data_IF_157023385572
#
_entry.id   IF_157023385572
#
_cell.length_a   1.000
_cell.length_b   1.000
_cell.length_c   1.000
_cell.angle_alpha   90.00
_cell.angle_beta   90.00
_cell.angle_gamma   90.00
#
_symmetry.space_group_name_H-M   'P 1'
#
loop_
_entity.id
_entity.type
_entity.pdbx_description
1 polymer ?
2 polymer ?
3 non-polymer ?
#
loop_
_entity_poly.entity_id
_entity_poly.type
_entity_poly.pdbx_seq_one_letter_code
_entity_poly.pdbx_strand_id
2 'polydeoxyribonucleotide' '(DG)(DT)(DA)(DT)(DG)(DG)(DC)(DG)(DC)(DC)(DA)(DT)(DA)(DC)' ?
#
# COMPACT_ATOMS: atom_id res chain seq x y z
N UNK A 12 1.99 -17.53 -4.35
CA UNK A 12 1.23 -17.81 -5.59
C UNK A 12 -0.27 -17.63 -5.39
N UNK A 13 -0.87 -18.23 -4.34
CA UNK A 13 -2.26 -17.91 -4.04
C UNK A 13 -2.41 -16.71 -3.12
N UNK A 14 -1.32 -16.27 -2.47
CA UNK A 14 -1.41 -15.06 -1.66
C UNK A 14 -1.84 -13.86 -2.49
N UNK A 15 -1.37 -13.78 -3.74
CA UNK A 15 -1.76 -12.67 -4.60
C UNK A 15 -3.25 -12.68 -4.83
N UNK A 16 -3.80 -13.85 -5.18
CA UNK A 16 -5.24 -13.94 -5.46
C UNK A 16 -6.05 -13.52 -4.24
N UNK A 17 -5.64 -13.96 -3.05
CA UNK A 17 -6.41 -13.68 -1.84
C UNK A 17 -6.38 -12.19 -1.47
N UNK A 18 -5.21 -11.55 -1.65
CA UNK A 18 -5.11 -10.12 -1.36
C UNK A 18 -5.91 -9.29 -2.35
N UNK A 19 -6.05 -9.77 -3.59
CA UNK A 19 -6.77 -9.03 -4.60
C UNK A 19 -8.23 -8.77 -4.19
N UNK A 27 -8.25 -3.16 -16.16
CA UNK A 27 -7.45 -2.54 -15.11
C UNK A 27 -7.11 -3.55 -14.03
N UNK A 28 -8.04 -4.49 -13.82
CA UNK A 28 -7.85 -5.56 -12.84
C UNK A 28 -6.49 -6.23 -13.00
N UNK A 29 -6.09 -6.53 -14.24
CA UNK A 29 -4.81 -7.19 -14.48
C UNK A 29 -3.61 -6.29 -14.17
N UNK A 30 -3.83 -4.99 -13.94
CA UNK A 30 -2.71 -4.14 -13.53
C UNK A 30 -2.49 -4.19 -12.03
N UNK A 31 -3.58 -4.17 -11.26
CA UNK A 31 -3.44 -4.34 -9.82
C UNK A 31 -2.88 -5.72 -9.51
N UNK A 32 -3.35 -6.74 -10.22
CA UNK A 32 -2.79 -8.08 -10.06
C UNK A 32 -1.29 -8.03 -10.21
N UNK A 33 -0.79 -7.26 -11.19
CA UNK A 33 0.65 -7.10 -11.33
C UNK A 33 1.24 -6.30 -10.17
N UNK A 34 0.42 -5.48 -9.48
CA UNK A 34 0.93 -4.61 -8.42
C UNK A 34 1.06 -5.35 -7.09
N UNK A 35 0.01 -6.05 -6.68
CA UNK A 35 0.08 -6.91 -5.51
C UNK A 35 1.21 -7.90 -5.66
N UNK A 36 1.39 -8.40 -6.89
CA UNK A 36 2.53 -9.26 -7.22
C UNK A 36 3.85 -8.58 -6.89
N UNK A 37 4.06 -7.35 -7.42
CA UNK A 37 5.25 -6.58 -7.03
C UNK A 37 5.38 -6.48 -5.52
N UNK A 38 4.25 -6.37 -4.83
CA UNK A 38 4.26 -6.17 -3.39
C UNK A 38 4.57 -7.46 -2.64
N UNK A 39 3.78 -8.52 -2.89
CA UNK A 39 3.93 -9.77 -2.15
C UNK A 39 5.37 -10.29 -2.24
N UNK A 40 6.02 -10.08 -3.39
CA UNK A 40 7.42 -10.49 -3.49
C UNK A 40 8.27 -9.76 -2.45
N UNK A 41 7.99 -8.49 -2.19
CA UNK A 41 8.73 -7.78 -1.16
C UNK A 41 8.33 -8.24 0.24
N UNK A 42 7.06 -8.64 0.43
CA UNK A 42 6.60 -8.99 1.76
C UNK A 42 6.91 -10.43 2.13
N UNK A 43 6.82 -11.38 1.18
CA UNK A 43 7.23 -12.75 1.46
C UNK A 43 8.68 -12.81 1.95
N UNK A 44 9.48 -11.79 1.62
CA UNK A 44 10.85 -11.73 2.11
C UNK A 44 10.94 -11.14 3.53
N UNK A 45 10.05 -10.20 3.87
CA UNK A 45 10.06 -9.64 5.22
C UNK A 45 9.43 -10.60 6.22
N UNK A 46 9.82 -10.46 7.48
CA UNK A 46 9.50 -11.46 8.49
C UNK A 46 8.10 -11.25 9.06
N UNK A 47 7.25 -12.26 8.89
CA UNK A 47 5.88 -12.21 9.34
C UNK A 47 5.11 -11.08 8.69
N UNK A 48 5.67 -10.48 7.64
CA UNK A 48 5.08 -9.28 7.07
C UNK A 48 3.79 -9.60 6.32
N UNK A 49 3.80 -10.68 5.53
CA UNK A 49 2.59 -11.05 4.81
C UNK A 49 1.42 -11.18 5.75
N UNK A 50 1.67 -11.72 6.96
CA UNK A 50 0.59 -11.97 7.91
C UNK A 50 -0.08 -10.67 8.35
N UNK A 51 0.72 -9.67 8.70
CA UNK A 51 0.15 -8.39 9.12
C UNK A 51 -0.82 -7.86 8.08
N UNK A 52 -0.46 -7.97 6.81
CA UNK A 52 -1.29 -7.42 5.74
C UNK A 52 -2.59 -8.18 5.54
N UNK A 53 -2.54 -9.51 5.61
CA UNK A 53 -3.74 -10.30 5.39
C UNK A 53 -4.83 -9.92 6.39
N UNK A 54 -4.44 -9.75 7.66
CA UNK A 54 -5.41 -9.31 8.65
C UNK A 54 -5.94 -7.92 8.34
N UNK A 55 -5.09 -7.02 7.86
CA UNK A 55 -5.52 -5.62 7.74
C UNK A 55 -6.51 -5.40 6.61
N UNK A 56 -6.48 -6.25 5.57
CA UNK A 56 -7.48 -6.12 4.53
C UNK A 56 -8.87 -6.43 5.06
N UNK A 57 -8.96 -7.17 6.18
CA UNK A 57 -10.25 -7.59 6.71
C UNK A 57 -10.98 -6.45 7.42
N UNK A 58 -10.32 -5.79 8.37
CA UNK A 58 -11.00 -4.83 9.26
C UNK A 58 -10.33 -3.46 9.20
N UNK A 59 -11.03 -2.41 8.73
CA UNK A 59 -10.47 -1.06 8.87
C UNK A 59 -10.45 -0.56 10.30
N UNK A 60 -11.46 -0.91 11.11
CA UNK A 60 -11.52 -0.45 12.48
C UNK A 60 -10.59 -1.19 13.42
N UNK A 61 -10.29 -2.44 13.13
CA UNK A 61 -9.36 -3.20 13.96
C UNK A 61 -7.96 -2.60 13.84
N UNK A 62 -7.17 -2.58 14.92
CA UNK A 62 -5.81 -2.06 14.82
C UNK A 62 -4.97 -2.89 13.88
N UNK A 63 -4.08 -2.22 13.16
CA UNK A 63 -3.27 -2.87 12.13
C UNK A 63 -1.83 -2.40 12.26
N UNK A 64 -0.90 -3.34 12.12
CA UNK A 64 0.52 -2.99 12.09
C UNK A 64 0.91 -2.36 10.75
N UNK A 65 1.99 -1.58 10.78
CA UNK A 65 2.58 -1.05 9.55
C UNK A 65 3.18 -2.18 8.71
N UNK A 66 2.94 -2.11 7.40
CA UNK A 66 3.60 -2.95 6.40
C UNK A 66 4.41 -2.01 5.51
N UNK A 67 5.72 -2.19 5.52
CA UNK A 67 6.65 -1.29 4.84
C UNK A 67 7.22 -1.93 3.59
N UNK A 68 7.53 -1.10 2.60
CA UNK A 68 8.45 -1.44 1.52
C UNK A 68 9.54 -0.36 1.48
N UNK A 69 10.69 -0.68 0.91
CA UNK A 69 11.74 0.34 0.77
C UNK A 69 11.25 1.59 0.05
N UNK A 70 11.94 2.70 0.27
CA UNK A 70 11.59 3.97 -0.34
C UNK A 70 12.61 4.35 -1.41
N UNK A 71 12.13 4.70 -2.59
CA UNK A 71 13.00 5.11 -3.68
C UNK A 71 13.41 6.55 -3.49
N UNK A 72 14.56 6.95 -4.02
CA UNK A 72 14.98 8.34 -3.86
C UNK A 72 13.90 9.25 -4.43
N UNK A 73 13.40 8.87 -5.61
CA UNK A 73 12.31 9.57 -6.27
C UNK A 73 11.05 9.65 -5.39
N UNK A 74 10.75 8.58 -4.64
CA UNK A 74 9.46 8.40 -4.04
C UNK A 74 8.54 7.50 -4.86
N UNK A 75 8.67 7.55 -6.17
CA UNK A 75 7.80 6.82 -7.07
C UNK A 75 8.15 5.35 -7.16
N UNK A 76 7.13 4.56 -7.46
CA UNK A 76 7.21 3.12 -7.63
C UNK A 76 6.65 2.76 -9.00
N UNK A 77 7.39 2.00 -9.79
CA UNK A 77 6.89 1.67 -11.11
C UNK A 77 6.38 0.24 -11.11
N UNK A 78 5.18 0.04 -11.65
CA UNK A 78 4.53 -1.27 -11.60
C UNK A 78 3.93 -1.56 -12.95
N UNK A 79 4.40 -2.62 -13.58
CA UNK A 79 3.91 -3.01 -14.90
C UNK A 79 3.89 -1.78 -15.79
N UNK A 80 5.00 -1.05 -15.72
CA UNK A 80 5.31 0.03 -16.63
C UNK A 80 4.63 1.36 -16.28
N UNK A 81 3.65 1.35 -15.36
CA UNK A 81 3.07 2.58 -14.80
C UNK A 81 3.86 2.95 -13.53
N UNK A 82 4.00 4.24 -13.33
CA UNK A 82 4.76 4.77 -12.24
C UNK A 82 3.99 5.74 -11.38
N UNK A 83 3.86 5.41 -10.10
CA UNK A 83 3.18 6.30 -9.18
C UNK A 83 3.61 6.04 -7.74
N UNK A 84 3.06 6.85 -6.82
CA UNK A 84 3.46 6.73 -5.44
C UNK A 84 2.91 5.44 -4.82
N UNK A 85 3.63 4.83 -3.88
CA UNK A 85 3.20 3.51 -3.36
C UNK A 85 1.87 3.50 -2.62
N UNK A 86 1.60 4.45 -1.71
CA UNK A 86 0.35 4.39 -0.93
C UNK A 86 -0.85 4.73 -1.78
N UNK A 87 -0.63 5.58 -2.79
CA UNK A 87 -1.68 5.87 -3.76
C UNK A 87 -2.01 4.61 -4.53
N UNK A 88 -1.00 3.85 -4.92
CA UNK A 88 -1.23 2.65 -5.72
C UNK A 88 -2.07 1.65 -4.93
N UNK A 89 -1.58 1.30 -3.73
CA UNK A 89 -2.18 0.21 -2.99
C UNK A 89 -3.48 0.64 -2.32
N UNK A 90 -3.65 1.92 -2.02
CA UNK A 90 -4.99 2.37 -1.65
C UNK A 90 -5.94 2.15 -2.80
N UNK A 91 -5.55 2.56 -3.99
CA UNK A 91 -6.44 2.50 -5.15
C UNK A 91 -6.75 1.08 -5.56
N UNK A 92 -5.83 0.15 -5.26
CA UNK A 92 -6.12 -1.26 -5.48
C UNK A 92 -7.16 -1.75 -4.50
N UNK A 93 -6.98 -1.41 -3.21
CA UNK A 93 -7.77 -1.99 -2.13
C UNK A 93 -8.88 -1.10 -1.55
N UNK A 94 -8.94 0.19 -1.90
CA UNK A 94 -9.98 1.04 -1.33
C UNK A 94 -10.76 1.85 -2.36
N UNK A 95 -10.20 2.95 -2.86
CA UNK A 95 -10.90 3.82 -3.79
C UNK A 95 -10.28 3.65 -5.17
N UNK A 96 -10.88 2.87 -6.07
CA UNK A 96 -10.27 2.69 -7.39
C UNK A 96 -10.28 3.95 -8.23
N UNK A 97 -11.09 4.94 -7.88
CA UNK A 97 -11.14 6.21 -8.59
C UNK A 97 -10.16 7.21 -8.02
N UNK A 98 -9.20 6.77 -7.23
CA UNK A 98 -8.27 7.69 -6.60
C UNK A 98 -7.28 8.23 -7.63
N UNK A 99 -7.10 9.56 -7.63
CA UNK A 99 -6.25 10.23 -8.61
C UNK A 99 -4.82 10.49 -8.10
N UNK A 100 -4.63 11.44 -7.18
CA UNK A 100 -3.29 11.83 -6.72
C UNK A 100 -3.19 11.71 -5.21
N UNK A 101 -2.00 11.96 -4.70
CA UNK A 101 -1.73 11.85 -3.27
C UNK A 101 -2.39 12.94 -2.44
N UNK A 102 -2.89 13.99 -3.09
CA UNK A 102 -3.58 15.04 -2.36
C UNK A 102 -4.89 14.53 -1.78
N UNK A 103 -5.56 13.62 -2.48
CA UNK A 103 -6.75 13.00 -1.93
C UNK A 103 -6.45 12.10 -0.73
N UNK A 104 -5.19 11.89 -0.39
CA UNK A 104 -4.83 11.03 0.73
C UNK A 104 -4.21 11.86 1.85
N UNK A 105 -4.38 11.38 3.08
CA UNK A 105 -3.74 11.96 4.25
C UNK A 105 -3.53 10.81 5.21
N UNK A 106 -2.43 10.80 5.96
CA UNK A 106 -2.10 9.65 6.79
C UNK A 106 -2.81 9.73 8.12
N UNK A 107 -3.26 8.59 8.61
CA UNK A 107 -3.84 8.59 9.94
C UNK A 107 -2.77 8.84 11.00
N UNK A 108 -3.25 9.03 12.22
CA UNK A 108 -2.44 9.22 13.41
C UNK A 108 -1.84 7.91 13.92
N UNK A 109 -2.32 6.76 13.42
CA UNK A 109 -1.83 5.44 13.83
C UNK A 109 -0.43 5.15 13.29
N UNK A 110 -0.11 5.64 12.08
CA UNK A 110 0.95 5.10 11.23
C UNK A 110 2.33 5.64 11.60
N UNK A 111 3.33 4.74 11.58
CA UNK A 111 4.69 5.12 11.93
C UNK A 111 5.57 5.48 10.73
N UNK A 112 5.24 5.05 9.51
CA UNK A 112 6.06 5.33 8.34
C UNK A 112 5.22 5.87 7.18
N UNK A 113 4.46 6.94 7.39
CA UNK A 113 3.63 7.47 6.32
C UNK A 113 4.49 7.94 5.14
N UNK A 114 3.83 8.21 4.02
CA UNK A 114 4.61 8.62 2.86
C UNK A 114 5.25 9.98 3.08
N UNK A 115 4.54 10.88 3.76
CA UNK A 115 5.13 12.17 4.05
C UNK A 115 6.42 12.07 4.83
N UNK A 116 6.52 11.05 5.69
CA UNK A 116 7.60 10.96 6.67
C UNK A 116 8.98 11.00 6.03
N UNK A 117 9.10 10.66 4.75
CA UNK A 117 10.37 10.63 4.06
C UNK A 117 11.38 9.70 4.74
N UNK A 118 10.89 8.74 5.53
CA UNK A 118 11.75 7.80 6.23
C UNK A 118 12.25 6.74 5.23
N UNK A 119 13.10 5.83 5.69
CA UNK A 119 13.72 4.91 4.74
C UNK A 119 12.72 3.88 4.20
N UNK A 120 11.77 3.43 5.02
CA UNK A 120 10.67 2.59 4.57
C UNK A 120 9.38 3.40 4.52
N UNK A 121 8.33 2.82 3.93
CA UNK A 121 7.08 3.53 3.68
C UNK A 121 5.89 2.58 3.78
N UNK A 122 4.87 3.01 4.53
CA UNK A 122 3.74 2.13 4.87
C UNK A 122 2.72 2.10 3.74
N UNK A 123 2.47 0.93 3.20
CA UNK A 123 1.49 0.73 2.14
C UNK A 123 0.27 -0.02 2.64
N UNK A 124 0.06 -0.05 3.94
CA UNK A 124 -1.19 -0.58 4.46
C UNK A 124 -2.30 0.37 4.09
N UNK A 125 -3.27 -0.06 3.28
CA UNK A 125 -4.23 0.89 2.72
C UNK A 125 -5.07 1.59 3.75
N UNK A 126 -5.29 0.99 4.92
CA UNK A 126 -6.18 1.59 5.89
C UNK A 126 -5.50 2.56 6.86
N UNK A 127 -4.19 2.83 6.69
CA UNK A 127 -3.50 3.86 7.47
C UNK A 127 -3.67 5.26 6.89
N UNK A 128 -4.56 5.44 5.92
CA UNK A 128 -4.77 6.73 5.28
C UNK A 128 -6.25 6.96 5.07
N UNK A 129 -6.67 8.23 5.18
CA UNK A 129 -8.05 8.61 4.86
C UNK A 129 -8.05 9.52 3.64
N UNK A 130 -9.18 9.52 2.92
CA UNK A 130 -9.34 10.28 1.69
C UNK A 130 -10.04 11.61 1.95
N UNK A 131 -9.42 12.71 1.51
CA UNK A 131 -9.92 14.06 1.75
C UNK A 131 -10.11 14.78 0.41
N UNK A 132 -11.35 15.07 0.04
CA UNK A 132 -11.60 15.79 -1.20
C UNK A 132 -11.56 17.28 -0.88
N UNK A 133 -10.52 17.95 -1.36
CA UNK A 133 -10.39 19.38 -1.10
C UNK A 133 -11.00 20.17 -2.25
#
# INVERSE_FOLDING_TARGET
>A
MTSMASLFSFTSPAVKRLLGWKQGDEEEKWAEKAVDALVKKLKKKKGAMEELEKALSSPGQPSKCVTIPRSLDGRLQVSHRKGLPHVIYCRVWRWPDLQSHHELKPLDICEFPFGSKQKEVCINPYHYKRVESPVLPPVLVPRLEHHHHH
#
